data_IF_240966547068
#
_entry.id   IF_240966547068
#
_cell.length_a   1.000
_cell.length_b   1.000
_cell.length_c   1.000
_cell.angle_alpha   90.00
_cell.angle_beta   90.00
_cell.angle_gamma   90.00
#
_symmetry.space_group_name_H-M   'P 1'
#
loop_
_entity.id
_entity.type
_entity.pdbx_description
1 polymer ?
#
# COMPACT_ATOMS: atom_id res chain seq x y z
N UNK A 1 -9.27 -37.76 -42.72
CA UNK A 1 -10.61 -36.43 -42.14
C UNK A 1 -10.20 -36.64 -40.53
N UNK A 2 -10.15 -35.29 -40.26
CA UNK A 2 -9.56 -35.49 -38.63
C UNK A 2 -10.52 -34.42 -38.19
N UNK A 3 -11.36 -35.07 -36.60
CA UNK A 3 -12.00 -34.46 -36.25
C UNK A 3 -12.34 -34.71 -34.72
N UNK A 4 -11.18 -33.77 -33.98
CA UNK A 4 -11.10 -34.13 -32.85
C UNK A 4 -11.39 -32.89 -32.20
N UNK A 5 -11.85 -31.19 -32.27
CA UNK A 5 -12.11 -30.23 -31.68
C UNK A 5 -12.38 -29.96 -30.19
N UNK A 6 -11.96 -30.65 -28.73
CA UNK A 6 -13.14 -30.78 -27.98
C UNK A 6 -11.64 -30.34 -26.73
N UNK A 7 -10.09 -30.28 -26.94
CA UNK A 7 -8.86 -30.01 -26.52
C UNK A 7 -8.80 -28.86 -26.13
N UNK A 8 -9.57 -27.76 -26.40
CA UNK A 8 -9.00 -26.32 -26.43
C UNK A 8 -10.22 -25.41 -25.54
N UNK A 9 -10.75 -25.85 -24.38
CA UNK A 9 -11.72 -25.37 -23.59
C UNK A 9 -11.41 -25.46 -22.07
N UNK A 10 -10.12 -25.11 -21.61
CA UNK A 10 -9.62 -25.16 -19.81
C UNK A 10 -8.20 -24.02 -20.05
N UNK A 11 -8.16 -23.30 -20.79
CA UNK A 11 -6.62 -22.19 -20.45
C UNK A 11 -7.60 -20.64 -20.62
N UNK A 12 -9.16 -20.48 -20.45
CA UNK A 12 -9.47 -19.10 -19.72
C UNK A 12 -10.03 -19.14 -18.40
N UNK A 13 -8.88 -19.45 -17.65
CA UNK A 13 -9.80 -19.99 -16.21
C UNK A 13 -8.22 -18.89 -15.10
N UNK A 14 -7.14 -18.51 -15.52
CA UNK A 14 -5.69 -18.05 -14.42
C UNK A 14 -5.53 -16.70 -15.47
N UNK A 15 -6.53 -15.60 -15.80
CA UNK A 15 -6.26 -14.18 -15.54
C UNK A 15 -7.35 -13.95 -14.23
N UNK A 16 -7.61 -14.43 -13.78
CA UNK A 16 -8.39 -13.62 -12.37
C UNK A 16 -7.71 -14.04 -11.16
N UNK A 17 -6.45 -13.62 -11.05
CA UNK A 17 -5.69 -14.21 -9.97
C UNK A 17 -5.74 -12.31 -8.83
N UNK A 18 -6.74 -11.57 -9.09
CA UNK A 18 -6.66 -10.61 -8.40
C UNK A 18 -5.87 -10.58 -6.57
N UNK A 19 -4.78 -10.29 -6.82
CA UNK A 19 -4.07 -10.80 -5.41
C UNK A 19 -4.00 -11.60 -4.63
N UNK A 20 -2.83 -12.81 -4.60
CA UNK A 20 -3.11 -14.26 -4.23
C UNK A 20 -2.60 -14.08 -2.58
N UNK A 21 -2.69 -13.46 -1.96
CA UNK A 21 -2.11 -13.31 -0.31
C UNK A 21 -3.02 -12.50 0.20
N UNK A 22 -3.64 -13.13 1.43
CA UNK A 22 -4.53 -12.67 2.35
C UNK A 22 -4.17 -11.62 2.90
N UNK A 23 -4.81 -10.16 3.41
CA UNK A 23 -4.49 -9.28 3.92
C UNK A 23 -4.55 -9.43 5.18
N UNK A 24 -3.76 -8.54 6.22
CA UNK A 24 -3.61 -8.82 7.50
C UNK A 24 -3.75 -6.76 7.59
N UNK A 25 -4.33 -6.73 8.80
CA UNK A 25 -4.74 -4.94 9.22
C UNK A 25 -4.15 -5.05 10.65
N UNK A 26 -3.27 -3.86 10.73
CA UNK A 26 -3.20 -3.49 12.16
C UNK A 26 -3.28 -1.90 12.64
N UNK A 27 -3.75 -1.60 13.91
CA UNK A 27 -4.49 -0.62 14.33
C UNK A 27 -2.86 0.36 14.91
N UNK A 28 -2.70 1.41 14.61
CA UNK A 28 -2.23 2.26 14.77
C UNK A 28 -2.19 3.32 16.01
N UNK A 29 -2.23 2.86 16.88
CA UNK A 29 -2.86 3.99 18.10
C UNK A 29 -2.41 5.34 17.89
N UNK A 30 -1.38 5.71 17.56
CA UNK A 30 -0.83 7.30 17.81
C UNK A 30 -1.67 8.24 16.56
N UNK A 31 -1.72 9.51 17.46
CA UNK A 31 -2.36 10.35 16.68
C UNK A 31 -1.59 11.10 16.00
N UNK A 32 -1.86 11.24 14.41
CA UNK A 32 -0.58 11.90 13.58
C UNK A 32 -1.28 12.20 12.08
N UNK A 33 -0.71 13.44 11.77
CA UNK A 33 -1.57 13.59 10.82
C UNK A 33 -1.55 12.32 8.97
N UNK A 34 -2.27 12.32 8.24
CA UNK A 34 -2.19 11.36 7.16
C UNK A 34 -0.75 11.09 6.50
N UNK A 35 -0.03 12.51 6.00
CA UNK A 35 1.46 12.18 5.51
C UNK A 35 2.23 11.25 6.43
N UNK A 36 2.16 11.62 7.91
CA UNK A 36 2.77 10.87 9.03
C UNK A 36 2.37 9.75 9.36
N UNK A 37 0.61 8.94 9.24
CA UNK A 37 0.93 8.16 9.31
C UNK A 37 1.06 6.73 8.03
N UNK A 38 1.09 7.67 6.71
CA UNK A 38 1.10 6.67 5.84
C UNK A 38 2.71 6.74 6.39
N UNK A 39 3.75 7.27 6.08
CA UNK A 39 4.90 7.69 6.20
C UNK A 39 4.96 6.25 7.28
N UNK A 40 4.63 6.40 8.24
CA UNK A 40 4.74 4.86 9.48
C UNK A 40 4.17 4.02 9.26
N UNK A 41 3.24 3.73 8.59
CA UNK A 41 1.96 2.59 8.30
C UNK A 41 3.47 1.83 7.05
N UNK A 42 4.40 2.81 5.72
CA UNK A 42 5.15 2.18 5.33
C UNK A 42 6.73 1.70 5.95
N UNK A 43 6.91 2.33 6.87
CA UNK A 43 8.06 1.96 7.38
C UNK A 43 7.95 0.12 8.24
N UNK A 44 6.48 0.24 8.78
CA UNK A 44 6.89 -0.97 9.67
C UNK A 44 5.95 -1.74 8.92
N UNK A 45 4.73 -1.59 8.15
CA UNK A 45 3.73 -2.71 7.46
C UNK A 45 3.92 -2.20 5.90
N UNK A 46 2.81 -2.49 4.94
CA UNK A 46 3.36 -2.18 3.70
C UNK A 46 2.43 -1.09 3.47
N UNK A 47 1.42 -0.43 3.42
CA UNK A 47 0.50 0.86 3.70
C UNK A 47 -0.35 0.98 4.55
N UNK A 48 -0.81 2.54 4.48
CA UNK A 48 -2.37 2.42 5.29
C UNK A 48 -3.35 1.32 4.64
N UNK A 49 -4.35 1.34 5.45
CA UNK A 49 -5.08 -0.19 5.04
C UNK A 49 -6.06 0.48 3.72
N UNK A 50 -6.35 -0.41 2.80
CA UNK A 50 -7.44 -0.03 1.74
C UNK A 50 -8.35 -0.84 1.99
N UNK A 51 -9.77 -0.59 2.18
CA UNK A 51 -10.75 -1.57 2.37
C UNK A 51 -11.79 -2.12 1.20
N UNK A 52 -11.13 -3.00 0.72
CA UNK A 52 -12.12 -3.57 -0.40
C UNK A 52 -13.00 -4.96 -0.56
N UNK A 53 -13.40 -4.95 0.72
CA UNK A 53 -14.23 -6.25 0.60
C UNK A 53 -15.16 -6.76 2.16
N UNK A 54 -16.08 -7.14 2.69
CA UNK A 54 -16.66 -7.13 3.77
C UNK A 54 -15.44 -7.93 4.93
N UNK A 55 -15.03 -8.57 3.99
CA UNK A 55 -13.93 -9.61 5.36
C UNK A 55 -13.15 -8.68 5.69
N UNK A 56 -12.72 -7.51 4.59
CA UNK A 56 -11.78 -6.24 5.21
C UNK A 56 -12.17 -5.64 6.60
N UNK A 57 -13.05 -5.50 6.32
CA UNK A 57 -14.12 -4.33 7.14
C UNK A 57 -14.17 -5.51 8.79
N UNK A 58 -14.69 -6.84 8.11
CA UNK A 58 -14.79 -7.09 9.62
C UNK A 58 -13.50 -7.74 10.23
N UNK A 59 -12.53 -8.04 9.94
CA UNK A 59 -11.24 -7.67 10.48
C UNK A 59 -10.78 -6.18 10.91
N UNK A 60 -11.22 -4.86 10.61
CA UNK A 60 -10.86 -3.78 11.46
C UNK A 60 -12.01 -3.69 12.22
N UNK A 61 -13.41 -4.10 12.30
CA UNK A 61 -14.55 -4.16 13.37
C UNK A 61 -13.59 -5.14 14.64
N UNK A 62 -13.16 -6.13 14.43
CA UNK A 62 -12.56 -7.00 15.63
C UNK A 62 -11.35 -6.38 16.31
N UNK A 63 -10.54 -5.56 15.31
CA UNK A 63 -9.39 -4.16 15.99
C UNK A 63 -10.04 -3.46 16.38
N UNK A 64 -11.26 -2.87 17.05
CA UNK A 64 -11.71 -2.10 17.19
C UNK A 64 -12.34 -2.38 18.52
N UNK A 65 -13.12 -3.64 18.65
CA UNK A 65 -13.26 -4.04 19.81
C UNK A 65 -11.81 -4.87 21.02
N UNK A 66 -11.45 -4.97 20.17
CA UNK A 66 -9.59 -5.11 21.16
C UNK A 66 -9.13 -3.91 21.69
N UNK A 67 -9.32 -3.13 20.52
CA UNK A 67 -8.70 -1.47 21.41
C UNK A 67 -9.41 -0.86 21.76
N UNK A 68 -10.76 -0.73 21.54
CA UNK A 68 -11.78 0.34 22.18
C UNK A 68 -10.94 1.85 21.92
N UNK A 69 -11.31 1.99 20.29
CA UNK A 69 -11.09 3.58 20.26
C UNK A 69 -12.65 4.10 19.52
N UNK A 70 -12.46 5.22 19.37
CA UNK A 70 -13.92 5.92 18.44
C UNK A 70 -13.44 6.94 17.85
N UNK A 71 -12.22 7.92 17.81
CA UNK A 71 -12.16 8.86 16.62
C UNK A 71 -12.08 8.08 14.98
N UNK A 72 -12.18 8.56 14.11
CA UNK A 72 -11.91 8.60 12.75
C UNK A 72 -10.56 7.51 12.55
N UNK A 73 -10.17 6.77 11.74
CA UNK A 73 -8.68 6.74 11.63
C UNK A 73 -8.26 6.93 10.02
N UNK A 74 -7.56 7.33 10.03
CA UNK A 74 -6.40 7.44 8.37
C UNK A 74 -6.53 5.61 7.90
N UNK A 75 -6.91 6.06 6.69
CA UNK A 75 -6.98 4.62 5.32
C UNK A 75 -6.24 5.28 4.07
N UNK A 76 -5.68 4.02 3.08
CA UNK A 76 -5.42 4.63 2.02
C UNK A 76 -6.53 4.66 0.90
N UNK A 77 -7.66 3.91 1.19
CA UNK A 77 -8.83 3.83 0.21
C UNK A 77 -9.90 2.72 0.88
N UNK A 78 -10.95 3.26 0.45
CA UNK A 78 -12.57 2.45 0.69
C UNK A 78 -13.47 1.96 -0.57
N UNK A 79 -13.63 0.77 -1.24
CA UNK A 79 -14.02 0.40 -1.92
C UNK A 79 -14.74 -0.81 -2.23
N UNK A 80 -15.93 -0.54 -1.05
CA UNK A 80 -16.79 -1.82 -1.04
C UNK A 80 -17.82 -1.86 -2.39
N UNK A 81 -17.69 -2.78 -2.86
CA UNK A 81 -18.89 -2.75 -4.11
C UNK A 81 -20.70 -2.42 -3.30
N UNK A 82 -20.76 -1.85 -2.70
CA UNK A 82 -22.13 -1.57 -2.17
C UNK A 82 -22.84 -0.55 -3.58
N UNK A 83 -23.71 -2.11 -4.01
CA UNK A 83 -24.94 -0.86 -4.76
C UNK A 83 -26.19 0.21 -3.84
N UNK A 84 -25.26 0.41 -2.76
CA UNK A 84 -26.18 1.64 -2.04
C UNK A 84 -25.33 2.63 -2.23
N UNK A 85 -25.90 3.28 -3.49
CA UNK A 85 -26.24 4.66 -3.99
C UNK A 85 -27.32 5.06 -3.24
N UNK A 86 -27.11 5.82 -1.85
CA UNK A 86 -28.56 6.31 -1.26
C UNK A 86 -27.83 7.54 -0.18
N UNK A 87 -27.60 8.48 -1.13
CA UNK A 87 -28.33 9.80 -0.67
C UNK A 87 -28.16 10.20 0.86
N UNK A 88 -27.18 10.47 1.11
CA UNK A 88 -27.60 11.73 2.41
C UNK A 88 -26.71 12.69 2.27
N UNK A 89 -26.84 14.01 1.66
CA UNK A 89 -26.19 15.43 1.70
C UNK A 89 -25.66 15.67 3.45
N UNK A 90 -25.08 15.06 4.28
CA UNK A 90 -24.04 15.78 4.86
C UNK A 90 -23.09 16.11 4.16
N UNK A 91 -22.39 16.99 4.17
CA UNK A 91 -20.92 17.25 3.86
C UNK A 91 -19.58 16.50 3.78
N UNK A 92 -19.65 15.41 4.74
CA UNK A 92 -18.59 14.54 4.68
C UNK A 92 -18.47 13.12 4.27
N UNK A 93 -19.50 12.94 4.40
CA UNK A 93 -19.46 11.59 3.77
C UNK A 93 -19.40 10.54 2.67
N UNK A 94 -18.87 9.98 2.18
CA UNK A 94 -17.73 10.75 0.55
C UNK A 94 -18.76 8.69 0.08
N UNK A 95 -19.20 9.12 -1.37
CA UNK A 95 -19.43 7.91 -2.25
C UNK A 95 -18.08 7.46 -2.62
N UNK A 96 -18.13 6.02 -3.08
CA UNK A 96 -17.13 5.11 -3.83
C UNK A 96 -16.12 6.03 -4.74
N UNK A 97 -16.84 6.59 -5.47
CA UNK A 97 -15.99 7.78 -6.75
C UNK A 97 -15.13 8.82 -6.10
N UNK A 98 -16.10 9.24 -4.67
CA UNK A 98 -15.03 10.19 -4.05
C UNK A 98 -13.74 9.68 -3.26
N UNK A 99 -14.09 8.36 -2.56
CA UNK A 99 -12.88 7.63 -2.29
C UNK A 99 -11.72 7.25 -2.89
N UNK A 100 -12.00 6.97 -4.38
CA UNK A 100 -11.21 6.62 -5.43
C UNK A 100 -10.31 8.01 -5.35
N UNK A 101 -11.12 9.43 -5.44
CA UNK A 101 -10.22 10.21 -6.02
C UNK A 101 -9.44 11.43 -4.63
N UNK A 102 -10.12 10.44 -3.67
CA UNK A 102 -8.78 11.24 -2.13
C UNK A 102 -7.72 10.38 -1.91
N UNK A 103 -7.59 9.11 -3.10
CA UNK A 103 -6.32 8.12 -2.60
C UNK A 103 -4.90 9.26 -2.29
N UNK A 104 -4.36 8.83 -1.39
CA UNK A 104 -2.42 8.62 -1.35
C UNK A 104 -2.47 10.52 -0.96
N UNK A 105 -2.66 11.21 -2.17
CA UNK A 105 -1.69 12.79 -1.79
C UNK A 105 -3.09 14.07 -1.15
N UNK A 106 -4.09 13.15 -0.95
CA UNK A 106 -5.44 14.33 -0.42
C UNK A 106 -6.48 14.74 -1.62
N UNK A 107 -6.97 15.57 -1.95
CA UNK A 107 -7.82 16.35 -2.65
C UNK A 107 -7.05 17.74 -3.36
N UNK A 108 -7.54 18.68 -3.74
CA UNK A 108 -7.02 20.01 -4.08
C UNK A 108 -7.53 20.76 -3.50
N UNK A 109 -8.18 20.38 -1.87
CA UNK A 109 -8.73 21.13 -1.15
C UNK A 109 -7.68 20.89 0.72
N UNK A 110 -6.67 19.89 -0.04
CA UNK A 110 -6.21 19.23 1.30
C UNK A 110 -7.22 18.33 2.24
N UNK A 111 -8.10 17.71 1.72
CA UNK A 111 -8.66 16.37 2.46
C UNK A 111 -8.13 15.75 2.32
N UNK A 112 -8.20 14.26 3.42
CA UNK A 112 -7.60 13.28 3.08
C UNK A 112 -8.92 11.94 3.83
N UNK A 113 -8.71 10.91 3.26
CA UNK A 113 -9.58 10.18 3.68
C UNK A 113 -9.59 9.37 4.74
N UNK A 114 -10.60 9.15 5.96
CA UNK A 114 -10.75 8.50 7.03
C UNK A 114 -12.00 7.44 6.91
N UNK A 115 -12.07 6.26 7.70
CA UNK A 115 -12.83 5.97 8.17
C UNK A 115 -13.39 6.05 9.48
N UNK A 116 -14.46 6.37 9.32
CA UNK A 116 -15.88 6.68 10.60
C UNK A 116 -16.22 5.17 11.31
N UNK A 117 -15.68 4.77 12.72
CA UNK A 117 -15.95 3.68 13.12
C UNK A 117 -17.24 3.67 13.97
N UNK A 118 -17.68 4.58 13.87
CA UNK A 118 -19.10 4.61 14.83
C UNK A 118 -20.18 3.96 13.24
N UNK A 119 -19.86 4.48 12.35
CA UNK A 119 -21.06 4.36 10.90
C UNK A 119 -20.41 3.33 10.10
N UNK A 120 -18.57 2.86 9.70
CA UNK A 120 -18.29 2.11 9.00
C UNK A 120 -18.39 2.66 7.87
N UNK A 121 -18.15 4.56 7.33
CA UNK A 121 -18.53 4.84 5.91
C UNK A 121 -17.06 5.24 6.00
N UNK A 122 -16.92 5.66 4.86
CA UNK A 122 -15.47 6.40 4.64
C UNK A 122 -15.84 8.19 4.77
N UNK A 123 -15.02 8.87 5.58
CA UNK A 123 -15.17 10.63 5.80
C UNK A 123 -13.89 11.00 5.00
N UNK A 124 -14.48 12.23 4.55
CA UNK A 124 -13.13 13.49 3.99
C UNK A 124 -12.84 13.94 5.63
N UNK A 125 -11.39 14.55 5.91
CA UNK A 125 -10.62 14.97 7.40
C UNK A 125 -9.62 16.03 6.68
N UNK A 126 -9.35 17.15 6.86
CA UNK A 126 -8.19 18.02 6.90
C UNK A 126 -6.89 17.13 6.75
N UNK A 127 -5.86 16.98 6.25
CA UNK A 127 -5.12 15.93 5.88
C UNK A 127 -3.76 16.30 6.95
N UNK A 128 -3.75 17.22 7.66
CA UNK A 128 -2.98 17.67 8.69
C UNK A 128 -4.06 17.26 10.23
N UNK A 129 -4.93 16.90 10.45
CA UNK A 129 -5.08 16.44 11.29
C UNK A 129 -4.93 15.44 12.31
N UNK A 130 -4.85 15.27 13.37
CA UNK A 130 -4.20 14.39 13.92
C UNK A 130 -4.81 13.43 14.40
N UNK A 131 -5.52 12.17 13.39
CA UNK A 131 -6.10 10.33 13.66
C UNK A 131 -5.41 9.68 14.04
N UNK A 132 -4.97 8.64 14.67
CA UNK A 132 -5.09 7.14 14.55
C UNK A 132 -5.31 6.69 13.40
N UNK A 133 -4.37 5.23 12.90
CA UNK A 133 -4.51 4.95 11.24
C UNK A 133 -4.49 3.22 11.49
N UNK A 134 -5.22 2.79 10.58
CA UNK A 134 -4.94 1.02 9.80
C UNK A 134 -3.79 1.31 9.26
N UNK A 135 -3.11 0.76 9.47
CA UNK A 135 -2.27 0.00 8.36
C UNK A 135 -2.51 -1.73 7.54
N UNK A 136 -2.10 -1.82 6.62
CA UNK A 136 -2.43 -2.92 5.73
C UNK A 136 -0.81 -3.77 5.75
N UNK A 137 -0.94 -4.93 5.59
CA UNK A 137 0.23 -5.88 5.23
C UNK A 137 -0.63 -7.28 4.82
N UNK A 138 0.02 -7.12 3.65
CA UNK A 138 -0.22 -8.45 2.75
C UNK A 138 0.89 -9.78 3.66
N UNK A 139 0.03 -11.13 3.54
CA UNK A 139 0.06 -12.16 4.19
C UNK A 139 1.96 -12.79 3.05
N UNK A 140 2.64 -12.11 3.63
CA UNK A 140 4.11 -12.54 2.66
C UNK A 140 5.01 -12.43 3.25
N UNK A 141 6.47 -12.72 3.20
CA UNK A 141 7.85 -12.46 3.39
C UNK A 141 8.40 -11.65 3.45
N UNK A 142 8.21 -10.88 4.18
CA UNK A 142 9.09 -9.24 3.49
C UNK A 142 10.41 -9.50 3.84
N UNK A 143 11.35 -9.71 2.63
CA UNK A 143 12.54 -10.28 2.28
C UNK A 143 12.88 -8.20 2.21
N UNK A 144 14.41 -7.96 2.83
CA UNK A 144 14.73 -6.20 2.58
C UNK A 144 16.32 -7.14 1.78
N UNK A 145 16.48 -6.77 0.67
CA UNK A 145 17.63 -6.99 -0.18
C UNK A 145 18.27 -5.46 -0.41
N UNK A 146 19.51 -5.86 0.24
CA UNK A 146 20.24 -4.07 -0.34
C UNK A 146 20.73 -4.42 -1.49
N UNK A 147 20.83 -3.72 -2.21
CA UNK A 147 21.54 -4.05 -3.31
C UNK A 147 22.65 -2.49 -3.84
N UNK A 148 23.64 -3.68 -4.54
CA UNK A 148 25.00 -2.23 -4.71
C UNK A 148 24.48 -1.86 -5.87
N UNK A 149 25.25 -0.46 -6.30
CA UNK A 149 24.86 0.25 -7.64
C UNK A 149 26.70 0.74 -7.74
N UNK A 150 26.71 0.08 -8.84
CA UNK A 150 28.03 0.66 -9.82
C UNK A 150 27.65 1.65 -10.83
N UNK A 151 27.10 2.80 -10.97
CA UNK A 151 27.07 3.71 -12.17
C UNK A 151 28.26 3.73 -13.04
N UNK A 152 28.35 4.54 -13.78
CA UNK A 152 29.33 4.63 -15.02
C UNK A 152 29.29 6.29 -14.63
N UNK A 153 29.24 6.90 -13.72
CA UNK A 153 28.58 8.68 -13.55
C UNK A 153 28.34 8.66 -11.90
N UNK A 154 28.13 9.87 -11.89
CA UNK A 154 27.33 10.75 -10.79
C UNK A 154 26.21 10.23 -10.68
N UNK A 155 25.52 9.69 -9.76
CA UNK A 155 23.83 8.82 -9.96
C UNK A 155 23.34 9.32 -8.66
N UNK A 156 22.12 10.28 -8.60
CA UNK A 156 21.33 10.64 -7.87
C UNK A 156 20.05 9.93 -7.61
N UNK A 157 19.80 9.11 -6.13
CA UNK A 157 19.29 8.17 -5.60
C UNK A 157 17.53 8.68 -5.43
N UNK A 158 17.60 10.19 -5.33
CA UNK A 158 16.41 11.06 -5.10
C UNK A 158 15.95 11.45 -6.13
N UNK A 159 16.32 11.31 -7.24
CA UNK A 159 15.59 11.18 -8.56
C UNK A 159 14.46 10.31 -8.97
N UNK A 160 13.01 10.58 -8.62
CA UNK A 160 12.20 10.14 -9.07
C UNK A 160 12.42 9.05 -10.61
N UNK A 161 13.34 9.79 -11.48
CA UNK A 161 13.21 8.89 -12.57
C UNK A 161 14.43 8.03 -12.68
N UNK A 162 15.37 8.10 -11.65
CA UNK A 162 16.95 7.40 -11.58
C UNK A 162 15.90 5.60 -10.80
N UNK A 163 14.99 6.43 -9.90
CA UNK A 163 14.27 5.41 -8.93
C UNK A 163 13.91 4.18 -9.99
N UNK A 164 12.96 4.91 -10.63
CA UNK A 164 11.43 4.06 -11.63
C UNK A 164 12.45 3.36 -12.98
N UNK A 165 13.52 4.08 -13.42
CA UNK A 165 14.92 2.70 -14.63
C UNK A 165 15.28 1.36 -13.38
N UNK A 166 15.38 1.76 -12.15
CA UNK A 166 16.38 0.85 -11.51
C UNK A 166 14.95 -0.24 -11.01
N UNK A 167 13.78 0.42 -10.81
CA UNK A 167 12.11 -0.60 -10.24
C UNK A 167 12.16 -1.40 -11.21
N UNK A 168 11.90 -0.87 -12.71
CA UNK A 168 12.08 -1.82 -14.02
C UNK A 168 12.75 -2.75 -14.36
N UNK A 169 14.23 -2.32 -14.15
CA UNK A 169 15.10 -4.01 -13.98
C UNK A 169 15.04 -4.39 -13.19
N UNK A 170 14.86 -4.12 -11.87
CA UNK A 170 14.48 -5.35 -10.50
C UNK A 170 13.32 -5.97 -11.22
N UNK A 171 12.08 -5.76 -11.65
CA UNK A 171 10.87 -5.82 -11.87
C UNK A 171 11.70 -7.37 -13.22
N UNK A 172 12.13 -6.63 -14.25
CA UNK A 172 12.26 -7.45 -15.44
C UNK A 172 12.98 -8.69 -14.67
N UNK A 173 13.92 -8.70 -13.85
CA UNK A 173 15.00 -9.88 -14.03
C UNK A 173 13.81 -10.83 -12.38
N UNK A 174 13.03 -10.13 -11.99
CA UNK A 174 11.56 -10.97 -11.01
C UNK A 174 11.04 -11.64 -12.17
N UNK A 175 10.57 -11.37 -13.27
CA UNK A 175 9.68 -11.68 -14.35
C UNK A 175 10.32 -12.88 -14.89
N UNK A 176 11.70 -12.63 -15.51
CA UNK A 176 12.68 -13.66 -15.89
C UNK A 176 12.82 -14.91 -15.59
N UNK A 177 12.90 -14.86 -13.80
CA UNK A 177 12.88 -16.26 -12.92
C UNK A 177 11.31 -16.43 -12.08
N UNK A 178 10.48 -16.02 -12.86
CA UNK A 178 9.07 -16.41 -12.69
C UNK A 178 8.80 -15.80 -11.57
N UNK A 179 8.64 -15.16 -10.69
CA UNK A 179 8.73 -14.70 -9.39
C UNK A 179 7.43 -13.09 -10.00
N UNK A 180 7.51 -12.52 -10.96
CA UNK A 180 7.07 -11.51 -11.21
C UNK A 180 5.61 -10.74 -10.40
N UNK A 181 4.43 -12.08 -10.31
CA UNK A 181 3.36 -11.66 -9.95
C UNK A 181 3.31 -12.01 -8.30
N UNK A 182 4.42 -12.69 -8.04
CA UNK A 182 4.63 -13.17 -6.28
C UNK A 182 5.29 -12.70 -5.53
N UNK A 183 5.94 -11.47 -6.38
CA UNK A 183 6.71 -10.31 -5.62
C UNK A 183 6.41 -8.98 -6.04
N UNK A 184 6.28 -8.39 -4.58
CA UNK A 184 5.51 -6.78 -4.76
C UNK A 184 7.04 -6.31 -4.36
N UNK A 185 7.58 -5.74 -5.33
CA UNK A 185 9.11 -4.78 -5.06
C UNK A 185 8.66 -2.99 -4.51
N UNK A 186 9.19 -2.64 -3.33
CA UNK A 186 9.26 -0.74 -2.95
C UNK A 186 10.55 -0.83 -2.78
N UNK A 187 11.28 0.55 -2.64
CA UNK A 187 12.20 1.57 -2.15
C UNK A 187 11.73 1.41 -0.69
N UNK A 188 12.82 1.28 -0.02
CA UNK A 188 13.18 1.26 1.94
C UNK A 188 13.80 2.42 2.09
N UNK A 189 13.64 3.72 2.38
CA UNK A 189 14.58 4.81 3.31
C UNK A 189 15.17 4.10 4.03
N UNK A 190 16.19 3.94 4.00
CA UNK A 190 16.82 3.69 5.70
C UNK A 190 17.02 5.35 5.69
N UNK A 191 16.79 5.43 7.10
CA UNK A 191 17.26 6.48 7.95
C UNK A 191 19.09 6.30 8.21
N UNK A 192 19.77 6.83 7.64
CA UNK A 192 21.39 6.33 7.84
C UNK A 192 21.71 6.63 9.71
N UNK A 193 21.73 5.68 10.43
CA UNK A 193 22.29 5.54 11.57
C UNK A 193 23.72 5.37 11.48
N UNK A 194 24.49 5.98 11.27
CA UNK A 194 26.43 5.81 11.45
C UNK A 194 26.51 5.23 10.39
N UNK A 195 26.82 5.65 8.81
CA UNK A 195 27.63 5.44 7.93
C UNK A 195 28.75 5.84 7.93
N UNK A 196 29.83 4.97 9.05
CA UNK A 196 31.29 5.52 8.89
C UNK A 196 31.89 5.33 7.73
N UNK A 197 31.98 6.50 7.27
CA UNK A 197 33.19 6.23 6.21
C UNK A 197 34.13 5.52 6.16
N UNK A 198 34.28 4.34 5.37
CA UNK A 198 35.32 3.50 5.78
C UNK A 198 36.17 4.30 4.12
N UNK A 199 37.11 5.19 4.75
CA UNK A 199 38.51 5.88 3.73
C UNK A 199 38.97 4.40 3.26
N UNK A 200 39.16 4.52 2.30
CA UNK A 200 40.27 3.35 1.34
C UNK A 200 41.61 4.10 1.83
N UNK A 201 41.95 2.32 2.37
CA UNK A 201 43.39 1.95 2.45
C UNK A 201 43.80 1.45 2.03
N UNK A 202 44.36 1.98 0.43
CA UNK A 202 45.27 1.20 -0.36
C UNK A 202 46.27 0.57 0.49
N UNK A 203 46.92 -0.40 0.91
CA UNK A 203 48.35 -0.54 0.91
C UNK A 203 48.25 -2.69 1.73
N UNK A 204 48.50 -2.97 0.04
CA UNK A 204 49.25 -4.19 0.10
C UNK A 204 50.32 -4.15 0.38
N UNK A 205 51.02 -4.62 1.40
CA UNK A 205 52.75 -5.27 1.32
C UNK A 205 52.34 -6.30 2.16
#
# INVERSE_FOLDING_TARGET
>A
MNTTPILLLLLSGLWGAHSLLPKKFYYLPEKMSHATAKSTCNSKYVDLAFVRSDKDLEQLKKLKEANSFIPPLWIAGFDLNSDEQNTTENNNTLTNNDTLTLTNDGDSKGFCLALNTGSWKPVKQFCTDNYPAFCSQDEGKRVVMRVKLTPDGPMDLTDPAIRMKMLSKINEKLNNIGLGDAVKVRWLTIKEHNVKQISNSNTCV
#
